data_IF_364496351922
#
_entry.id   IF_364496351922
#
_cell.length_a   1.000
_cell.length_b   1.000
_cell.length_c   1.000
_cell.angle_alpha   90.00
_cell.angle_beta   90.00
_cell.angle_gamma   90.00
#
_symmetry.space_group_name_H-M   'P 1'
#
loop_
_entity.id
_entity.type
_entity.pdbx_description
1 polymer ?
#
# COMPACT_ATOMS: atom_id res chain seq x y z
N UNK A 1 35.31 -13.35 7.71
CA UNK A 1 34.66 -12.17 7.04
C UNK A 1 34.37 -12.49 5.75
N UNK A 2 33.17 -12.71 5.66
CA UNK A 2 32.21 -13.39 3.98
C UNK A 2 31.99 -11.79 3.28
N UNK A 3 33.05 -11.24 2.31
CA UNK A 3 32.90 -9.95 1.65
C UNK A 3 31.44 -9.95 0.78
N UNK A 4 30.35 -9.57 1.56
CA UNK A 4 29.55 -9.36 1.18
C UNK A 4 29.16 -7.66 0.59
N UNK A 5 29.76 -7.96 -0.61
CA UNK A 5 30.05 -6.93 -1.48
C UNK A 5 28.82 -6.48 -1.84
N UNK A 6 27.99 -5.59 -1.39
CA UNK A 6 26.85 -4.82 -1.69
C UNK A 6 26.05 -4.78 -2.75
N UNK A 7 25.48 -6.20 -2.44
CA UNK A 7 24.23 -5.89 -3.91
C UNK A 7 23.22 -4.60 -3.76
N UNK A 8 23.38 -4.01 -2.88
CA UNK A 8 22.77 -2.56 -2.87
C UNK A 8 23.22 -1.25 -3.76
N UNK A 9 24.25 -1.42 -4.34
CA UNK A 9 24.57 -0.37 -5.21
C UNK A 9 25.04 -0.71 -7.08
N UNK A 10 23.95 -1.75 -7.56
CA UNK A 10 23.99 -2.04 -8.63
C UNK A 10 23.37 -1.25 -9.41
N UNK A 11 24.09 -1.17 -10.61
CA UNK A 11 23.59 0.65 -11.36
C UNK A 11 22.16 0.55 -11.95
N UNK A 12 21.43 -0.97 -12.29
CA UNK A 12 20.12 -0.84 -12.26
C UNK A 12 19.39 -0.27 -11.65
N UNK A 13 19.84 -0.42 -10.25
CA UNK A 13 18.97 -0.07 -9.14
C UNK A 13 18.59 1.70 -9.36
N UNK A 14 19.04 2.41 -9.84
CA UNK A 14 19.29 3.73 -9.71
C UNK A 14 18.45 4.32 -11.01
N UNK A 15 18.36 3.26 -12.22
CA UNK A 15 17.70 3.60 -13.65
C UNK A 15 16.27 4.12 -13.17
N UNK A 16 16.31 5.36 -14.04
CA UNK A 16 14.58 5.91 -13.37
C UNK A 16 13.69 5.75 -14.79
N UNK A 17 12.55 6.21 -14.84
CA UNK A 17 11.42 5.90 -15.91
C UNK A 17 12.01 7.03 -16.74
N UNK A 18 12.47 7.87 -16.35
CA UNK A 18 13.11 9.43 -17.60
C UNK A 18 13.76 8.37 -18.70
N UNK A 19 15.24 7.73 -17.92
CA UNK A 19 16.03 7.26 -18.20
C UNK A 19 15.33 6.18 -19.26
N UNK A 20 14.88 5.53 -19.34
CA UNK A 20 14.10 4.52 -20.04
C UNK A 20 13.24 5.53 -21.00
N UNK A 21 12.49 6.54 -21.26
CA UNK A 21 11.93 7.51 -22.23
C UNK A 21 13.26 7.46 -23.16
N UNK A 22 14.36 8.31 -22.47
CA UNK A 22 15.46 9.13 -23.42
C UNK A 22 16.13 7.98 -23.61
N UNK A 23 16.62 6.68 -23.65
CA UNK A 23 17.14 5.63 -24.35
C UNK A 23 16.06 5.14 -25.56
N UNK A 24 14.59 4.92 -25.14
CA UNK A 24 13.70 4.96 -26.12
C UNK A 24 13.85 5.91 -27.02
N UNK A 25 14.20 7.30 -26.94
CA UNK A 25 13.77 7.99 -27.69
C UNK A 25 15.51 7.59 -29.09
N UNK A 26 16.66 7.41 -28.34
CA UNK A 26 17.75 7.28 -28.65
C UNK A 26 17.24 6.27 -29.94
N UNK A 27 16.61 5.12 -29.35
CA UNK A 27 16.49 4.04 -30.34
C UNK A 27 15.74 4.62 -30.99
N UNK A 28 14.63 4.95 -31.16
CA UNK A 28 13.70 5.42 -32.39
C UNK A 28 14.68 6.06 -33.21
N UNK A 29 15.07 7.33 -33.11
CA UNK A 29 15.79 8.18 -34.18
C UNK A 29 16.90 6.97 -34.61
N UNK A 30 17.29 5.73 -34.20
CA UNK A 30 18.49 4.76 -34.76
C UNK A 30 17.52 3.90 -35.70
N UNK A 31 16.23 3.66 -34.96
CA UNK A 31 15.42 3.24 -36.20
C UNK A 31 14.58 4.27 -37.42
N UNK A 32 14.48 5.47 -37.47
CA UNK A 32 14.57 5.70 -38.45
C UNK A 32 15.29 6.16 -39.61
N UNK A 33 16.52 6.67 -39.00
CA UNK A 33 17.97 6.40 -39.89
C UNK A 33 18.02 5.24 -40.77
N UNK A 34 17.71 3.66 -39.90
CA UNK A 34 17.67 2.44 -40.97
C UNK A 34 16.25 2.10 -41.70
N UNK A 35 15.09 3.30 -41.21
CA UNK A 35 14.22 3.05 -42.29
C UNK A 35 14.67 3.72 -43.17
N UNK A 36 15.00 5.02 -43.18
CA UNK A 36 15.38 5.80 -44.15
C UNK A 36 16.47 5.43 -45.38
N UNK A 37 17.39 4.48 -44.80
CA UNK A 37 18.19 4.16 -45.68
C UNK A 37 18.12 2.65 -46.24
N UNK A 38 17.59 1.61 -45.64
CA UNK A 38 17.18 0.47 -45.78
C UNK A 38 15.80 -0.19 -46.16
N UNK A 39 14.72 0.84 -45.70
CA UNK A 39 13.67 0.62 -46.03
C UNK A 39 12.38 -0.02 -44.45
N UNK A 40 11.76 -0.09 -44.15
CA UNK A 40 10.59 0.04 -43.55
C UNK A 40 11.25 -1.63 -42.80
N UNK A 41 11.19 -3.14 -43.80
CA UNK A 41 11.14 -4.33 -43.79
C UNK A 41 12.07 -4.09 -42.89
N UNK A 42 13.32 -3.74 -42.95
CA UNK A 42 14.57 -3.73 -42.02
C UNK A 42 14.35 -3.71 -41.24
N UNK A 43 13.68 -3.02 -39.93
CA UNK A 43 12.82 -2.71 -38.16
C UNK A 43 11.78 -3.27 -37.76
N UNK A 44 10.59 -4.34 -38.85
CA UNK A 44 9.63 -4.33 -38.63
C UNK A 44 9.36 -5.40 -37.74
N UNK A 45 10.48 -6.27 -37.50
CA UNK A 45 10.10 -7.58 -37.18
C UNK A 45 11.23 -7.57 -35.69
N UNK A 46 11.85 -6.52 -35.26
CA UNK A 46 12.83 -6.31 -34.13
C UNK A 46 12.12 -5.11 -33.53
N UNK A 47 11.35 -3.84 -34.22
CA UNK A 47 10.67 -2.50 -33.20
C UNK A 47 9.61 -3.35 -32.01
N UNK A 48 9.06 -4.55 -32.32
CA UNK A 48 8.13 -5.19 -31.45
C UNK A 48 8.62 -5.72 -29.79
N UNK A 49 9.99 -6.40 -30.50
CA UNK A 49 10.99 -6.79 -29.40
C UNK A 49 11.66 -5.87 -28.69
N UNK A 50 12.33 -4.97 -29.10
CA UNK A 50 12.82 -3.75 -28.69
C UNK A 50 11.71 -2.94 -27.90
N UNK A 51 10.55 -2.80 -28.11
CA UNK A 51 9.56 -2.19 -27.37
C UNK A 51 8.97 -2.93 -26.20
N UNK A 52 8.63 -4.57 -26.53
CA UNK A 52 8.86 -5.16 -25.58
C UNK A 52 9.99 -5.27 -24.15
N UNK A 53 11.53 -5.15 -24.73
CA UNK A 53 12.03 -5.28 -23.60
C UNK A 53 12.19 -4.01 -22.92
N UNK A 54 11.73 -2.32 -23.73
CA UNK A 54 11.74 -1.27 -22.82
C UNK A 54 10.66 -0.97 -22.53
N UNK A 55 9.71 -1.51 -22.51
CA UNK A 55 8.03 -2.17 -21.60
C UNK A 55 8.85 -2.59 -20.34
N UNK A 56 9.24 -3.74 -20.54
CA UNK A 56 9.47 -4.55 -19.28
C UNK A 56 10.37 -3.89 -18.52
N UNK A 57 11.97 -3.01 -19.01
CA UNK A 57 12.53 -2.03 -17.89
C UNK A 57 11.97 -0.96 -17.70
N UNK A 58 10.80 -0.60 -18.21
CA UNK A 58 9.92 0.62 -17.25
C UNK A 58 9.20 0.35 -16.21
N UNK A 59 8.34 -0.89 -16.54
CA UNK A 59 8.26 -1.71 -15.31
C UNK A 59 9.49 -2.13 -14.01
N UNK A 60 10.49 -2.49 -14.44
CA UNK A 60 11.54 -2.39 -13.43
C UNK A 60 11.87 -0.72 -12.89
N UNK A 61 12.28 -0.05 -14.26
CA UNK A 61 12.23 1.25 -13.38
C UNK A 61 11.49 1.53 -12.42
N UNK A 62 10.07 1.88 -12.27
CA UNK A 62 8.70 2.09 -11.93
C UNK A 62 8.75 1.58 -10.42
N UNK A 63 9.18 0.06 -10.51
CA UNK A 63 9.55 -0.55 -9.29
C UNK A 63 10.35 -0.25 -8.56
N UNK A 64 11.21 -0.43 -8.60
CA UNK A 64 12.87 0.43 -8.35
C UNK A 64 12.25 1.74 -7.59
N UNK A 65 11.84 2.71 -8.29
CA UNK A 65 11.59 4.62 -7.99
C UNK A 65 10.82 4.06 -6.37
N UNK A 66 9.46 3.19 -6.26
CA UNK A 66 8.89 2.52 -5.67
C UNK A 66 9.65 2.19 -4.02
N UNK A 67 10.44 1.11 -4.91
CA UNK A 67 11.29 0.48 -3.40
C UNK A 67 12.05 1.42 -2.95
N UNK A 68 12.75 2.52 -3.28
CA UNK A 68 13.86 3.39 -3.01
C UNK A 68 13.10 4.73 -2.07
N UNK A 69 11.66 4.57 -2.59
CA UNK A 69 10.51 5.55 -2.05
C UNK A 69 10.40 5.14 -0.44
N UNK A 70 10.06 3.69 -0.78
CA UNK A 70 10.06 2.79 0.81
C UNK A 70 10.97 3.01 1.66
N UNK A 71 12.06 3.00 0.82
CA UNK A 71 13.58 2.49 1.54
C UNK A 71 13.54 3.75 2.15
N UNK A 72 13.70 5.06 1.55
CA UNK A 72 13.72 6.52 2.55
C UNK A 72 12.57 6.80 3.55
N UNK A 73 11.50 5.87 3.43
CA UNK A 73 10.65 6.48 4.13
C UNK A 73 10.80 5.30 5.58
N UNK A 74 11.60 4.17 5.37
CA UNK A 74 11.50 3.42 6.73
C UNK A 74 13.13 4.04 7.07
N UNK A 75 13.81 4.63 6.18
CA UNK A 75 15.75 5.39 7.19
C UNK A 75 15.11 6.27 7.69
N UNK A 76 13.61 7.42 6.93
CA UNK A 76 13.45 8.64 7.70
C UNK A 76 12.77 8.02 9.20
N UNK A 77 12.12 6.79 8.89
CA UNK A 77 11.43 6.07 10.61
C UNK A 77 12.49 6.00 11.66
N UNK A 78 13.20 4.73 10.82
CA UNK A 78 14.36 4.62 11.66
C UNK A 78 15.37 5.37 12.52
N UNK A 79 15.07 6.60 11.83
CA UNK A 79 16.16 8.17 12.72
C UNK A 79 15.06 8.78 13.23
N UNK A 80 13.61 8.58 13.40
CA UNK A 80 12.85 9.14 14.34
C UNK A 80 13.06 8.34 15.69
N UNK A 81 13.00 6.79 15.09
CA UNK A 81 12.76 5.80 16.49
C UNK A 81 14.00 6.08 17.41
N UNK A 82 15.29 6.28 16.39
CA UNK A 82 16.66 6.22 17.15
C UNK A 82 16.56 7.74 18.10
N UNK A 83 16.19 8.45 17.75
CA UNK A 83 16.44 10.09 18.22
C UNK A 83 15.51 9.64 19.28
N UNK A 84 14.38 9.29 19.70
CA UNK A 84 13.26 9.01 20.63
C UNK A 84 13.51 7.90 21.57
N UNK A 85 14.48 7.15 21.32
CA UNK A 85 14.68 5.63 21.99
C UNK A 85 16.30 6.85 23.09
N UNK A 86 17.35 7.76 22.17
CA UNK A 86 17.79 8.42 22.54
C UNK A 86 17.52 9.75 24.23
N UNK A 87 17.03 10.73 23.54
CA UNK A 87 15.90 11.33 23.94
C UNK A 87 15.71 10.36 25.63
N UNK A 88 14.58 9.07 25.56
CA UNK A 88 14.14 8.50 26.53
C UNK A 88 15.25 8.10 27.31
N UNK A 89 16.41 7.70 26.91
CA UNK A 89 17.52 7.24 27.29
C UNK A 89 18.63 8.47 28.28
N UNK A 90 19.15 9.78 27.59
CA UNK A 90 18.95 11.17 28.34
C UNK A 90 18.24 11.13 29.63
N UNK A 91 16.79 11.28 29.46
CA UNK A 91 15.86 11.72 30.30
C UNK A 91 15.98 10.40 31.65
N UNK A 92 16.15 9.13 31.14
CA UNK A 92 16.27 8.53 32.20
C UNK A 92 17.55 8.26 33.22
N UNK A 93 18.81 8.96 32.20
CA UNK A 93 19.88 9.56 33.13
C UNK A 93 19.68 10.78 33.83
N UNK A 94 18.84 11.67 33.47
CA UNK A 94 18.88 13.02 33.92
C UNK A 94 17.89 12.50 35.44
N UNK A 95 17.16 11.86 34.98
CA UNK A 95 16.11 11.45 36.16
C UNK A 95 16.96 10.64 37.19
N UNK A 96 17.95 9.63 37.22
CA UNK A 96 18.91 9.06 38.09
C UNK A 96 19.82 9.73 38.68
N UNK A 97 20.30 11.00 37.96
CA UNK A 97 21.01 12.13 38.75
C UNK A 97 19.88 12.77 39.84
N UNK A 98 18.99 13.13 39.38
CA UNK A 98 18.03 13.83 39.79
C UNK A 98 17.88 13.27 41.52
N UNK A 99 17.81 12.05 41.62
CA UNK A 99 17.19 10.78 42.49
C UNK A 99 18.90 10.69 43.24
N UNK A 100 19.67 10.67 42.76
CA UNK A 100 21.14 10.82 43.50
C UNK A 100 21.16 12.24 44.44
N UNK A 101 20.95 13.07 43.54
CA UNK A 101 20.98 14.48 44.11
C UNK A 101 20.18 14.74 45.72
N UNK A 102 18.80 13.93 45.28
CA UNK A 102 17.70 13.74 46.67
C UNK A 102 18.59 13.18 47.57
N UNK A 103 19.00 11.99 47.45
CA UNK A 103 19.14 11.19 48.23
C UNK A 103 20.68 11.72 48.97
N UNK A 104 21.26 12.25 48.18
CA UNK A 104 22.72 12.90 49.05
C UNK A 104 21.72 14.19 49.72
N UNK A 105 21.16 15.03 49.59
CA UNK A 105 20.25 16.54 50.23
C UNK A 105 19.99 15.32 51.69
N UNK A 106 19.83 14.58 51.50
CA UNK A 106 19.07 13.89 52.89
C UNK A 106 19.96 13.10 54.15
N UNK A 107 21.08 12.48 52.81
CA UNK A 107 22.49 12.51 53.99
C UNK A 107 22.96 13.76 54.49
N UNK A 108 23.01 14.77 54.01
CA UNK A 108 23.21 15.99 54.43
C UNK A 108 22.23 16.24 55.72
N UNK A 109 20.77 16.61 55.19
CA UNK A 109 20.36 16.59 56.31
C UNK A 109 20.49 15.65 57.44
N UNK A 110 20.45 14.48 57.62
CA UNK A 110 20.31 13.60 58.65
C UNK A 110 21.42 14.12 59.39
N UNK A 111 22.83 14.03 58.68
CA UNK A 111 24.07 14.42 59.28
C UNK A 111 23.78 15.79 60.30
N UNK A 112 23.26 16.80 59.20
CA UNK A 112 23.09 18.14 59.95
C UNK A 112 22.32 17.68 61.30
N UNK A 113 21.15 16.97 61.71
CA UNK A 113 20.19 16.95 62.57
C UNK A 113 21.02 16.39 63.62
N UNK A 114 21.84 14.98 63.26
CA UNK A 114 22.65 14.30 64.04
C UNK A 114 23.92 14.97 64.54
N UNK A 115 24.39 16.49 64.01
CA UNK A 115 25.22 17.55 64.60
C UNK A 115 24.66 18.42 65.69
N UNK A 116 23.00 18.31 65.30
CA UNK A 116 22.55 19.29 66.34
C UNK A 116 22.08 18.48 67.42
N UNK A 117 22.02 17.34 67.39
CA UNK A 117 21.08 16.64 68.56
C UNK A 117 22.16 16.10 69.39
N UNK A 118 23.54 16.02 69.03
CA UNK A 118 24.86 15.56 69.69
C UNK A 118 25.33 17.10 70.82
N UNK A 119 25.19 18.15 69.90
CA UNK A 119 24.97 19.55 70.39
C UNK A 119 24.09 20.10 71.19
N UNK A 120 22.83 19.38 71.38
CA UNK A 120 21.82 19.65 72.20
C UNK A 120 22.45 18.90 73.60
N UNK A 121 22.44 17.49 73.30
CA UNK A 121 23.10 16.52 74.57
C UNK A 121 23.76 17.15 75.15
N UNK A 122 25.28 17.70 74.66
CA UNK A 122 25.87 18.31 75.39
C UNK A 122 25.42 19.63 76.00
N UNK A 123 25.13 20.33 75.58
CA UNK A 123 24.22 21.44 76.19
C UNK A 123 23.56 21.25 77.44
N UNK A 124 22.28 20.39 77.48
CA UNK A 124 21.89 19.41 78.33
C UNK A 124 22.65 18.90 79.61
N UNK A 125 23.75 18.39 79.21
CA UNK A 125 25.02 18.06 80.48
C UNK A 125 25.48 18.85 81.21
N UNK A 126 25.87 20.54 80.15
CA UNK A 126 26.09 21.60 81.03
C UNK A 126 25.20 22.16 81.98
N UNK A 127 23.87 22.07 81.24
CA UNK A 127 22.97 22.85 82.31
C UNK A 127 22.50 22.16 83.59
N UNK A 128 22.16 20.21 83.14
CA UNK A 128 21.69 19.66 84.24
C UNK A 128 23.30 19.53 85.34
N UNK A 129 24.56 19.75 85.11
CA UNK A 129 25.20 20.26 85.74
C UNK A 129 25.51 21.36 86.74
N UNK A 130 24.46 22.53 85.79
CA UNK A 130 24.44 23.70 86.39
C UNK A 130 23.05 24.17 87.80
N UNK A 131 22.18 23.04 87.12
CA UNK A 131 20.51 23.44 88.06
C UNK A 131 21.28 22.34 89.41
N UNK A 132 21.96 22.10 90.11
CA UNK A 132 22.37 21.30 90.82
C UNK A 132 22.34 21.93 92.55
N UNK A 133 22.47 23.47 92.15
CA UNK A 133 22.37 24.07 93.62
C UNK A 133 21.34 25.24 93.76
N UNK A 134 20.47 25.49 94.28
CA UNK A 134 20.31 26.53 95.02
C UNK A 134 19.17 26.34 95.75
N UNK A 135 19.12 26.53 97.15
CA UNK A 135 17.59 26.12 98.19
C UNK A 135 16.61 27.08 98.24
N UNK A 136 15.37 27.10 98.69
CA UNK A 136 14.50 26.96 99.56
C UNK A 136 14.11 28.52 100.34
N UNK A 137 12.77 29.35 100.09
CA UNK A 137 12.45 30.28 101.24
C UNK A 137 13.01 31.26 101.85
N UNK A 138 11.99 32.27 101.92
CA UNK A 138 11.00 32.42 103.26
C UNK A 138 10.66 33.98 103.35
N UNK A 139 9.51 34.23 103.26
CA UNK A 139 8.26 35.19 104.10
C UNK A 139 8.83 36.60 104.59
N UNK A 140 7.87 37.61 104.18
CA UNK A 140 7.18 39.06 104.70
C UNK A 140 7.81 40.05 105.53
N UNK A 141 8.09 41.05 104.33
CA UNK A 141 8.01 42.07 103.94
C UNK A 141 7.42 42.60 103.15
N UNK A 142 6.34 41.94 103.33
CA UNK A 142 5.99 41.20 101.54
C UNK A 142 5.19 42.43 100.39
N UNK A 143 4.31 42.53 100.88
CA UNK A 143 2.99 42.86 99.76
C UNK A 143 3.78 44.35 98.68
N UNK A 144 4.67 44.92 99.11
CA UNK A 144 4.95 45.91 98.07
C UNK A 144 6.15 45.33 97.08
N UNK A 145 7.27 44.44 97.66
CA UNK A 145 8.23 43.75 96.94
C UNK A 145 6.90 42.78 96.35
N UNK A 146 6.00 42.05 96.84
CA UNK A 146 5.76 40.86 96.13
C UNK A 146 4.80 41.50 94.97
N UNK A 147 4.16 42.85 95.09
CA UNK A 147 3.50 43.03 93.93
C UNK A 147 4.72 43.42 92.99
N UNK A 148 5.80 44.19 93.03
CA UNK A 148 6.56 44.61 92.45
C UNK A 148 7.21 43.39 91.52
N UNK A 149 7.50 42.07 92.09
CA UNK A 149 7.66 40.69 91.67
C UNK A 149 6.63 40.38 90.70
N UNK A 150 5.24 40.37 91.35
CA UNK A 150 4.16 40.01 90.52
C UNK A 150 4.17 41.03 89.54
N UNK A 151 4.09 42.45 89.17
CA UNK A 151 4.27 43.21 87.97
C UNK A 151 6.03 43.29 87.04
N UNK A 152 6.73 42.43 87.51
CA UNK A 152 8.21 41.72 86.91
C UNK A 152 7.38 40.48 86.20
N UNK A 153 6.69 39.71 86.84
CA UNK A 153 6.59 38.27 86.37
C UNK A 153 4.85 38.31 85.27
N UNK A 154 4.35 39.48 85.56
CA UNK A 154 3.11 39.88 84.24
C UNK A 154 3.92 40.85 83.11
N UNK A 155 4.96 41.03 83.56
CA UNK A 155 5.65 41.63 82.30
C UNK A 155 6.32 40.52 81.53
N UNK A 156 7.07 39.51 82.02
CA UNK A 156 7.75 38.60 81.90
C UNK A 156 6.69 37.41 81.19
N UNK A 157 5.91 37.38 81.68
CA UNK A 157 4.33 36.70 80.98
C UNK A 157 4.02 37.33 79.60
N UNK A 158 3.86 38.79 79.89
CA UNK A 158 3.77 39.52 78.53
C UNK A 158 4.23 39.50 77.56
N UNK A 159 5.65 39.49 77.78
CA UNK A 159 6.79 39.29 76.93
C UNK A 159 6.70 38.19 76.06
N UNK A 160 6.57 36.91 76.86
CA UNK A 160 6.52 35.61 76.35
C UNK A 160 5.64 35.28 75.25
N UNK A 161 4.40 35.96 75.72
CA UNK A 161 3.10 35.49 74.64
C UNK A 161 3.12 36.26 73.83
N UNK A 162 3.99 37.85 73.63
CA UNK A 162 4.34 38.60 72.41
C UNK A 162 5.08 38.04 71.77
N UNK A 163 6.50 37.14 72.11
CA UNK A 163 7.14 36.12 71.38
C UNK A 163 6.34 35.14 70.93
N UNK A 164 5.43 34.08 71.34
CA UNK A 164 4.44 33.22 71.25
C UNK A 164 3.21 33.83 69.75
N UNK A 165 2.99 34.85 70.20
CA UNK A 165 2.08 35.53 68.72
C UNK A 165 3.06 35.75 68.04
N UNK A 166 4.44 36.03 67.99
CA UNK A 166 5.16 36.48 66.56
C UNK A 166 5.88 35.35 65.96
N UNK A 167 5.64 33.93 67.10
CA UNK A 167 6.53 32.45 66.36
C UNK A 167 5.06 32.19 65.56
N UNK A 168 3.76 31.89 66.34
CA UNK A 168 2.64 31.96 65.24
C UNK A 168 2.46 32.24 64.50
N UNK A 169 2.33 33.47 64.33
CA UNK A 169 2.11 34.54 62.85
C UNK A 169 3.33 34.24 61.63
N UNK A 170 4.44 33.85 62.59
CA UNK A 170 5.33 33.31 60.90
C UNK A 170 5.45 31.89 60.75
N UNK A 171 4.83 31.00 61.55
CA UNK A 171 4.46 29.87 61.20
C UNK A 171 2.80 29.99 60.45
N UNK A 172 2.76 30.58 60.37
CA UNK A 172 0.93 31.11 59.37
C UNK A 172 1.64 31.56 58.42
N UNK A 173 2.50 32.24 58.17
CA UNK A 173 2.98 32.84 56.95
C UNK A 173 3.96 31.82 55.95
N UNK A 174 4.58 31.14 56.73
CA UNK A 174 4.97 29.93 56.31
C UNK A 174 4.47 28.76 55.53
N UNK A 175 3.05 28.37 56.13
CA UNK A 175 2.14 27.63 55.92
C UNK A 175 1.16 28.33 54.98
N UNK A 176 1.03 29.64 54.74
CA UNK A 176 0.36 30.31 54.17
C UNK A 176 1.39 30.26 52.40
N UNK A 177 2.38 30.04 52.74
CA UNK A 177 2.97 30.41 51.41
C UNK A 177 3.52 29.02 50.57
N UNK A 178 2.79 27.92 51.62
CA UNK A 178 3.56 26.19 51.06
C UNK A 178 2.26 25.91 50.72
N UNK A 179 0.91 26.68 51.16
CA UNK A 179 -0.34 26.34 50.31
C UNK A 179 -0.42 26.62 49.20
N UNK A 180 0.07 27.61 49.09
CA UNK A 180 0.06 28.82 47.88
C UNK A 180 1.04 28.26 46.27
N UNK A 181 2.59 27.28 46.94
CA UNK A 181 3.12 26.60 46.27
C UNK A 181 2.16 25.21 45.60
N UNK A 182 2.10 25.00 46.93
CA UNK A 182 1.05 23.93 46.33
C UNK A 182 -0.04 23.92 45.55
N UNK A 183 -1.30 24.83 45.87
CA UNK A 183 -2.22 25.00 44.89
C UNK A 183 -1.53 25.15 43.51
N UNK A 184 -0.47 26.08 42.96
CA UNK A 184 0.20 26.43 41.45
C UNK A 184 0.56 25.06 41.38
N UNK A 185 1.51 24.17 41.96
CA UNK A 185 1.28 22.40 41.73
C UNK A 185 0.11 21.59 41.27
N UNK A 186 -0.98 22.58 41.44
CA UNK A 186 -2.29 21.50 41.72
C UNK A 186 -2.54 22.23 40.26
N UNK A 187 -2.63 23.24 39.99
CA UNK A 187 -2.92 23.94 38.78
C UNK A 187 -2.15 23.76 37.29
N UNK A 188 -0.76 23.00 37.81
CA UNK A 188 0.21 22.68 36.68
C UNK A 188 -0.25 21.44 36.42
N UNK A 189 -0.54 20.47 37.15
CA UNK A 189 -1.30 19.20 37.22
C UNK A 189 -2.61 19.21 36.22
N UNK A 190 -3.29 19.88 36.90
CA UNK A 190 -4.53 19.97 35.90
C UNK A 190 -4.55 20.44 34.45
N UNK A 191 -3.46 21.33 34.14
CA UNK A 191 -3.62 21.63 32.68
C UNK A 191 -2.83 20.66 31.87
N UNK A 192 -2.00 19.84 32.78
CA UNK A 192 -1.36 18.81 32.11
C UNK A 192 -2.13 17.81 32.15
N UNK A 193 -3.13 17.43 32.58
CA UNK A 193 -4.04 16.55 32.59
C UNK A 193 -4.80 16.72 31.56
N UNK A 194 -5.69 17.90 31.62
CA UNK A 194 -6.47 18.66 30.32
C UNK A 194 -5.44 18.03 28.90
N UNK A 195 -4.36 18.32 28.69
CA UNK A 195 -3.79 18.41 27.62
C UNK A 195 -3.73 16.62 27.41
N UNK A 196 -3.24 16.06 28.07
CA UNK A 196 -3.08 14.51 27.93
C UNK A 196 -4.16 13.86 27.45
N UNK A 197 -5.65 14.46 28.34
CA UNK A 197 -7.34 14.15 27.41
C UNK A 197 -7.52 14.92 26.52
N UNK A 198 -6.87 15.89 25.51
CA UNK A 198 -7.01 15.94 24.69
C UNK A 198 -5.59 15.36 23.51
N UNK A 199 -4.59 14.89 23.84
CA UNK A 199 -4.11 13.62 23.08
C UNK A 199 -4.49 12.77 23.03
N UNK A 200 -5.43 12.23 24.03
CA UNK A 200 -5.99 10.96 24.24
C UNK A 200 -6.47 10.94 23.09
N UNK A 201 -7.93 11.33 23.29
CA UNK A 201 -8.88 11.80 22.29
C UNK A 201 -8.68 11.83 20.71
N UNK A 202 -7.60 13.14 20.54
CA UNK A 202 -6.41 12.87 19.05
C UNK A 202 -6.52 11.42 18.99
N UNK A 203 -5.62 10.58 19.79
CA UNK A 203 -5.19 9.54 19.52
C UNK A 203 -6.31 7.86 19.26
N UNK A 204 -7.39 8.31 20.13
CA UNK A 204 -8.03 7.55 19.76
C UNK A 204 -8.99 7.79 18.57
N UNK A 205 -9.42 9.13 18.21
CA UNK A 205 -10.40 9.44 16.74
C UNK A 205 -9.52 8.69 15.45
N UNK A 206 -7.56 8.98 15.58
CA UNK A 206 -6.83 8.74 15.15
C UNK A 206 -7.04 6.88 14.78
N UNK A 207 -7.16 5.82 15.37
CA UNK A 207 -7.33 4.76 15.92
C UNK A 207 -8.54 4.32 15.07
N UNK A 208 -9.88 4.87 15.60
CA UNK A 208 -10.95 4.57 14.75
C UNK A 208 -10.63 4.83 13.03
N UNK A 209 -10.36 6.03 12.69
CA UNK A 209 -10.26 6.40 11.38
C UNK A 209 -9.24 4.74 10.88
N UNK A 210 -8.23 4.38 11.21
CA UNK A 210 -6.96 3.78 10.44
C UNK A 210 -7.86 2.26 11.10
N UNK A 211 -8.64 2.08 11.69
CA UNK A 211 -9.41 0.45 11.49
C UNK A 211 -10.60 0.46 10.97
N UNK A 212 -11.31 1.65 10.81
CA UNK A 212 -12.39 1.87 9.25
C UNK A 212 -11.74 1.41 7.97
N UNK A 213 -10.04 2.52 7.73
CA UNK A 213 -9.70 2.40 6.35
C UNK A 213 -9.00 0.97 6.69
N UNK A 214 -8.36 0.10 7.38
CA UNK A 214 -8.05 -1.45 7.49
C UNK A 214 -9.09 -2.06 7.32
N UNK A 215 -10.98 -1.79 7.33
CA UNK A 215 -11.79 -2.68 7.42
C UNK A 215 -12.21 -2.33 5.74
N UNK A 216 -11.58 -0.89 5.05
CA UNK A 216 -12.25 -0.89 3.84
C UNK A 216 -11.08 -1.71 2.63
N UNK A 217 -9.88 -1.91 2.81
CA UNK A 217 -8.74 -2.17 2.42
C UNK A 217 -9.20 -3.76 2.48
N UNK A 218 -9.95 -4.34 3.85
CA UNK A 218 -9.73 -6.09 3.81
C UNK A 218 -10.84 -6.35 3.12
N UNK A 219 -12.04 -5.46 2.97
CA UNK A 219 -13.56 -5.71 2.25
C UNK A 219 -12.65 -5.52 0.52
N UNK A 220 -12.08 -4.92 0.16
CA UNK A 220 -11.63 -5.20 -1.32
C UNK A 220 -10.68 -5.60 -1.42
N UNK A 221 -9.87 -6.26 -0.91
CA UNK A 221 -9.27 -7.61 -1.01
C UNK A 221 -10.27 -7.99 -1.18
N UNK A 222 -11.11 -8.72 -0.64
CA UNK A 222 -11.89 -9.72 -0.26
C UNK A 222 -12.12 -9.74 -1.47
N UNK A 223 -13.00 -8.98 -2.14
CA UNK A 223 -13.95 -9.06 -3.25
C UNK A 223 -12.29 -9.35 -4.56
N UNK A 224 -11.88 -8.91 -4.38
CA UNK A 224 -10.53 -8.84 -5.33
C UNK A 224 -10.09 -10.92 -5.51
N UNK A 225 -9.97 -11.39 -4.36
CA UNK A 225 -9.78 -12.62 -3.71
C UNK A 225 -11.06 -13.51 -4.56
N UNK A 226 -12.29 -12.96 -4.16
CA UNK A 226 -13.65 -14.21 -5.01
C UNK A 226 -13.35 -13.87 -6.34
N UNK A 227 -13.00 -12.97 -6.85
CA UNK A 227 -12.98 -12.97 -8.60
C UNK A 227 -11.92 -13.47 -8.77
N UNK A 228 -10.81 -13.45 -8.31
CA UNK A 228 -9.84 -14.88 -8.73
C UNK A 228 -10.08 -15.96 -8.92
N UNK A 229 -10.98 -16.47 -7.77
CA UNK A 229 -11.38 -18.25 -7.21
C UNK A 229 -12.06 -17.92 -8.48
N UNK A 230 -13.02 -16.96 -9.05
CA UNK A 230 -13.92 -17.70 -10.17
C UNK A 230 -13.42 -17.47 -10.97
N UNK A 231 -12.09 -16.59 -11.59
CA UNK A 231 -11.33 -16.63 -12.66
C UNK A 231 -10.86 -17.80 -13.07
N UNK A 232 -10.17 -18.34 -11.22
CA UNK A 232 -9.79 -19.70 -11.82
C UNK A 232 -10.03 -20.74 -11.91
N UNK A 233 -10.74 -21.19 -11.75
CA UNK A 233 -12.41 -22.16 -12.14
C UNK A 233 -12.71 -21.33 -13.47
N UNK A 234 -13.06 -20.93 -13.83
CA UNK A 234 -13.37 -20.85 -15.53
C UNK A 234 -11.85 -21.15 -16.12
N UNK A 235 -10.76 -20.72 -16.02
CA UNK A 235 -9.36 -21.28 -16.16
C UNK A 235 -9.46 -22.85 -16.77
N UNK A 236 -9.88 -23.29 -15.35
CA UNK A 236 -9.97 -24.76 -15.20
C UNK A 236 -10.92 -25.51 -16.57
N UNK A 237 -11.98 -24.85 -16.06
CA UNK A 237 -12.89 -25.01 -16.89
C UNK A 237 -12.50 -25.18 -18.29
N UNK A 238 -12.35 -24.11 -18.96
CA UNK A 238 -11.68 -23.72 -20.28
C UNK A 238 -10.94 -24.41 -20.61
N UNK A 239 -9.38 -24.91 -19.83
CA UNK A 239 -8.33 -25.50 -20.18
C UNK A 239 -8.87 -27.26 -19.73
N UNK A 240 -10.47 -27.60 -19.53
CA UNK A 240 -10.78 -28.99 -19.74
C UNK A 240 -11.27 -28.95 -21.24
N UNK A 241 -11.64 -27.68 -21.63
CA UNK A 241 -12.89 -28.05 -22.98
C UNK A 241 -11.42 -28.20 -23.64
N UNK A 242 -10.51 -26.75 -23.38
CA UNK A 242 -9.94 -27.15 -24.93
C UNK A 242 -9.24 -28.60 -24.58
N UNK A 243 -8.62 -29.43 -23.73
CA UNK A 243 -8.44 -30.94 -23.76
C UNK A 243 -9.27 -31.81 -24.36
N UNK A 244 -10.49 -31.72 -23.69
CA UNK A 244 -11.40 -32.37 -24.50
C UNK A 244 -12.01 -32.35 -26.01
N UNK A 245 -11.43 -30.69 -26.61
CA UNK A 245 -11.35 -30.67 -28.31
C UNK A 245 -10.22 -31.40 -29.02
N UNK A 246 -9.11 -31.09 -28.40
CA UNK A 246 -8.25 -32.12 -28.77
C UNK A 246 -8.01 -33.19 -29.02
N UNK A 247 -8.50 -33.79 -27.63
CA UNK A 247 -8.94 -35.51 -27.85
C UNK A 247 -10.17 -35.57 -28.88
N UNK A 248 -11.29 -35.00 -29.07
CA UNK A 248 -11.65 -35.18 -30.23
C UNK A 248 -11.28 -35.04 -31.58
N UNK A 249 -10.64 -34.18 -31.54
CA UNK A 249 -9.69 -33.84 -32.88
C UNK A 249 -9.09 -34.90 -33.10
N UNK A 250 -8.01 -35.72 -32.53
CA UNK A 250 -6.99 -37.15 -32.53
C UNK A 250 -7.88 -37.89 -33.15
N UNK A 251 -9.03 -37.87 -32.18
CA UNK A 251 -10.07 -39.69 -32.84
C UNK A 251 -10.91 -39.40 -34.03
N UNK A 252 -11.17 -38.27 -34.66
CA UNK A 252 -11.86 -37.78 -35.88
C UNK A 252 -10.28 -37.80 -36.76
N UNK A 253 -8.88 -37.59 -36.28
CA UNK A 253 -8.06 -37.95 -37.54
C UNK A 253 -7.71 -39.19 -37.72
N UNK A 254 -7.41 -40.28 -36.35
CA UNK A 254 -7.40 -41.47 -36.20
C UNK A 254 -8.60 -42.49 -37.02
N UNK A 255 -9.93 -42.28 -36.93
CA UNK A 255 -10.94 -42.98 -37.27
C UNK A 255 -11.41 -42.35 -38.76
N UNK A 256 -10.79 -41.35 -39.63
CA UNK A 256 -11.36 -40.46 -40.22
C UNK A 256 -10.61 -41.93 -41.67
N UNK A 257 -11.74 -42.07 -42.36
CA UNK A 257 -11.31 -43.17 -43.82
C UNK A 257 -10.12 -42.24 -44.57
N UNK A 258 -9.08 -42.98 -44.64
CA UNK A 258 -7.75 -41.88 -45.39
C UNK A 258 -7.55 -42.74 -47.10
N UNK A 259 -8.01 -42.12 -48.04
CA UNK A 259 -7.66 -42.83 -49.29
C UNK A 259 -6.64 -42.36 -49.83
N UNK A 260 -5.68 -43.21 -50.23
CA UNK A 260 -4.09 -43.24 -50.75
C UNK A 260 -4.63 -42.77 -52.21
N UNK A 261 -3.62 -41.91 -52.69
CA UNK A 261 -3.78 -41.08 -53.70
C UNK A 261 -3.76 -41.90 -55.27
N UNK A 262 -3.26 -43.63 -55.07
CA UNK A 262 -3.17 -44.55 -55.88
C UNK A 262 -4.88 -45.03 -55.83
N UNK A 263 -5.39 -45.27 -55.05
CA UNK A 263 -6.87 -45.71 -54.88
C UNK A 263 -7.63 -44.38 -55.41
N UNK A 264 -7.85 -43.08 -54.77
CA UNK A 264 -8.08 -42.00 -55.90
C UNK A 264 -8.08 -41.99 -57.35
N UNK A 265 -6.66 -42.37 -57.68
CA UNK A 265 -6.77 -42.36 -59.36
C UNK A 265 -7.24 -43.47 -59.50
N UNK A 266 -7.48 -44.68 -59.25
CA UNK A 266 -7.75 -45.63 -59.74
C UNK A 266 -9.66 -45.72 -60.02
N UNK A 267 -9.97 -45.24 -58.50
CA UNK A 267 -11.33 -44.83 -58.80
C UNK A 267 -12.25 -43.77 -59.60
N UNK A 268 -11.28 -42.88 -60.05
CA UNK A 268 -11.34 -41.72 -61.10
C UNK A 268 -11.53 -42.47 -62.24
N UNK A 269 -10.61 -43.59 -62.36
CA UNK A 269 -9.98 -43.67 -64.18
C UNK A 269 -11.23 -44.75 -64.19
N UNK A 270 -11.30 -45.81 -62.93
CA UNK A 270 -13.17 -46.68 -63.20
C UNK A 270 -14.03 -45.62 -63.76
N UNK A 271 -14.30 -43.99 -63.06
CA UNK A 271 -15.45 -43.30 -63.05
C UNK A 271 -15.04 -42.56 -64.50
N UNK A 272 -14.30 -42.53 -64.66
CA UNK A 272 -13.64 -42.23 -66.54
C UNK A 272 -14.37 -43.11 -67.67
N UNK A 273 -13.97 -44.46 -67.48
CA UNK A 273 -14.26 -45.86 -68.34
C UNK A 273 -15.76 -45.64 -68.06
N UNK A 274 -16.07 -45.73 -67.07
CA UNK A 274 -17.75 -45.94 -67.14
C UNK A 274 -18.69 -45.05 -67.00
N UNK A 275 -17.96 -43.61 -67.41
CA UNK A 275 -18.52 -42.47 -67.87
C UNK A 275 -18.64 -42.72 -69.86
N UNK A 276 -16.99 -43.52 -70.01
CA UNK A 276 -17.11 -44.23 -71.31
C UNK A 276 -18.17 -44.93 -71.99
N UNK A 277 -18.24 -45.61 -71.08
CA UNK A 277 -19.21 -46.99 -71.28
C UNK A 277 -20.59 -46.85 -71.09
N UNK A 278 -20.96 -45.61 -70.26
CA UNK A 278 -22.29 -44.92 -69.94
C UNK A 278 -22.60 -43.96 -71.58
N UNK A 279 -22.14 -43.25 -71.86
CA UNK A 279 -22.11 -42.37 -73.14
C UNK A 279 -22.13 -43.43 -74.82
N UNK A 280 -21.67 -44.62 -74.50
CA UNK A 280 -21.87 -45.53 -75.69
C UNK A 280 -23.31 -46.36 -75.38
N UNK A 281 -23.66 -46.56 -73.94
CA UNK A 281 -24.55 -47.15 -73.92
C UNK A 281 -26.08 -46.48 -73.99
N UNK A 282 -25.41 -45.06 -74.00
CA UNK A 282 -26.74 -44.02 -74.18
C UNK A 282 -26.86 -43.51 -75.43
N UNK A 283 -26.17 -43.81 -76.48
CA UNK A 283 -26.01 -43.95 -78.15
C UNK A 283 -26.71 -45.27 -78.85
N UNK A 284 -25.98 -46.29 -78.40
CA UNK A 284 -26.99 -47.39 -78.62
C UNK A 284 -28.39 -47.46 -78.41
N UNK A 285 -28.68 -47.04 -76.72
CA UNK A 285 -30.01 -47.12 -76.54
C UNK A 285 -30.80 -45.62 -77.10
N UNK A 286 -29.96 -44.47 -77.39
CA UNK A 286 -30.50 -43.27 -78.65
C UNK A 286 -30.90 -44.05 -79.65
N UNK A 287 -30.06 -45.07 -80.15
CA UNK A 287 -30.27 -45.57 -81.58
C UNK A 287 -31.61 -46.49 -81.71
N UNK A 288 -31.40 -47.20 -80.34
CA UNK A 288 -32.65 -48.51 -80.41
C UNK A 288 -33.83 -47.55 -79.71
N UNK A 289 -34.01 -46.44 -79.24
CA UNK A 289 -35.21 -45.75 -79.01
C UNK A 289 -35.72 -44.83 -80.31
N UNK A 290 -34.52 -44.47 -80.95
CA UNK A 290 -35.37 -44.36 -82.57
C UNK A 290 -35.31 -45.09 -83.70
N UNK A 291 -35.54 -46.59 -83.17
CA UNK A 291 -35.78 -47.38 -84.08
C UNK A 291 -36.68 -47.58 -83.36
N UNK A 292 -37.07 -48.50 -81.89
CA UNK A 292 -38.73 -48.42 -81.32
C UNK A 292 -38.99 -47.08 -81.67
N UNK A 293 -39.08 -46.12 -82.07
CA UNK A 293 -39.62 -45.00 -82.38
C UNK A 293 -40.40 -44.85 -83.86
N UNK A 294 -39.63 -45.75 -84.33
CA UNK A 294 -40.15 -46.11 -86.14
C UNK A 294 -40.84 -47.39 -85.72
N UNK A 295 -41.23 -48.37 -84.46
CA UNK A 295 -41.81 -49.30 -84.55
C UNK A 295 -42.87 -49.24 -83.52
N UNK A 296 -43.02 -48.44 -82.63
CA UNK A 296 -44.34 -48.39 -81.33
C UNK A 296 -45.14 -47.10 -82.09
N UNK A 297 -46.30 -47.86 -83.07
CA UNK A 297 -47.41 -47.16 -83.01
C UNK A 297 -48.03 -48.31 -81.88
N UNK A 298 -48.91 -47.79 -80.76
CA UNK A 298 -49.48 -48.31 -79.83
C UNK A 298 -49.10 -48.93 -78.64
N UNK A 299 -49.30 -47.51 -77.60
CA UNK A 299 -49.99 -48.25 -76.03
C UNK A 299 -49.25 -49.08 -75.45
N UNK A 300 -48.95 -48.74 -74.02
CA UNK A 300 -50.00 -48.02 -72.51
C UNK A 300 -49.74 -48.07 -71.62
N UNK A 301 -49.43 -47.31 -70.97
CA UNK A 301 -49.80 -46.95 -69.33
C UNK A 301 -49.16 -48.07 -67.98
N UNK A 302 -48.15 -47.40 -67.28
CA UNK A 302 -49.11 -47.20 -65.62
C UNK A 302 -48.57 -47.85 -64.47
N UNK A 303 -48.27 -47.21 -63.70
CA UNK A 303 -48.22 -47.88 -62.27
C UNK A 303 -46.70 -47.66 -61.31
N UNK A 304 -46.89 -46.96 -60.37
CA UNK A 304 -47.77 -46.61 -58.65
C UNK A 304 -46.63 -47.69 -57.68
N UNK A 305 -45.81 -47.63 -56.85
CA UNK A 305 -46.25 -46.81 -55.35
C UNK A 305 -45.31 -47.14 -54.50
N UNK A 306 -44.66 -46.61 -53.96
CA UNK A 306 -44.22 -46.70 -52.31
C UNK A 306 -43.89 -45.23 -51.70
N UNK A 307 -44.50 -44.86 -50.02
CA UNK A 307 -44.29 -43.80 -49.57
C UNK A 307 -44.36 -44.20 -47.72
N UNK A 308 -42.85 -44.03 -47.35
CA UNK A 308 -42.67 -44.36 -46.32
C UNK A 308 -43.03 -42.63 -45.41
N UNK A 309 -43.73 -43.27 -44.21
CA UNK A 309 -44.24 -42.59 -43.10
C UNK A 309 -43.05 -41.32 -42.42
N UNK A 310 -43.35 -40.01 -41.78
CA UNK A 310 -43.09 -39.27 -41.77
C UNK A 310 -42.57 -38.91 -40.14
N UNK A 311 -41.36 -39.39 -39.59
CA UNK A 311 -40.87 -39.28 -38.36
C UNK A 311 -40.60 -38.05 -37.97
N UNK A 312 -41.31 -37.07 -36.90
CA UNK A 312 -40.82 -35.95 -36.36
C UNK A 312 -39.96 -36.06 -36.00
N UNK A 313 -38.75 -35.85 -36.48
CA UNK A 313 -37.48 -34.99 -35.98
C UNK A 313 -37.74 -33.77 -35.38
N UNK A 314 -37.94 -33.68 -33.83
CA UNK A 314 -37.52 -32.51 -32.75
C UNK A 314 -36.15 -31.88 -32.83
N UNK A 315 -35.45 -31.06 -33.85
CA UNK A 315 -34.45 -30.15 -34.13
C UNK A 315 -34.26 -29.23 -32.49
N UNK A 316 -33.10 -29.73 -31.89
CA UNK A 316 -33.50 -28.88 -30.62
C UNK A 316 -31.80 -27.78 -30.78
N UNK A 317 -32.19 -26.85 -30.54
CA UNK A 317 -31.26 -25.56 -31.49
C UNK A 317 -30.78 -25.66 -29.98
N UNK A 318 -29.30 -26.16 -29.69
CA UNK A 318 -28.55 -25.60 -28.68
C UNK A 318 -28.18 -24.16 -28.62
N UNK A 319 -28.00 -24.40 -27.14
CA UNK A 319 -27.51 -22.67 -26.30
C UNK A 319 -26.82 -21.52 -27.76
N UNK A 320 -27.39 -20.56 -28.17
CA UNK A 320 -26.42 -19.81 -28.79
C UNK A 320 -25.47 -19.60 -28.07
N UNK A 321 -24.31 -18.95 -28.97
CA UNK A 321 -22.50 -19.18 -28.59
C UNK A 321 -22.60 -17.57 -28.28
N UNK A 322 -22.65 -17.13 -26.69
CA UNK A 322 -22.24 -15.79 -26.92
C UNK A 322 -20.89 -15.55 -26.77
N UNK A 323 -21.33 -14.66 -27.73
CA UNK A 323 -19.07 -13.98 -27.25
C UNK A 323 -18.78 -13.72 -26.35
N UNK A 324 -17.28 -14.14 -26.57
CA UNK A 324 -16.87 -13.12 -25.70
C UNK A 324 -16.57 -12.09 -24.87
N UNK A 325 -16.85 -12.05 -23.64
CA UNK A 325 -17.21 -10.40 -22.87
C UNK A 325 -16.05 -9.51 -23.29
N UNK A 326 -14.88 -9.99 -23.80
CA UNK A 326 -14.11 -9.00 -24.38
C UNK A 326 -13.97 -8.78 -25.30
N UNK A 327 -15.02 -9.40 -26.13
CA UNK A 327 -15.24 -8.93 -27.82
C UNK A 327 -16.62 -7.57 -26.91
N UNK A 328 -17.41 -8.22 -26.56
CA UNK A 328 -19.16 -7.02 -26.46
C UNK A 328 -18.32 -5.70 -25.69
N UNK A 329 -17.17 -6.14 -24.88
CA UNK A 329 -16.41 -4.61 -23.80
C UNK A 329 -15.02 -4.83 -24.06
N UNK A 330 -14.53 -4.25 -25.41
CA UNK A 330 -12.90 -3.85 -25.93
C UNK A 330 -12.23 -3.63 -25.11
N UNK A 331 -13.12 -1.83 -24.49
CA UNK A 331 -12.83 -1.07 -23.66
C UNK A 331 -12.64 -0.97 -22.29
N UNK A 332 -12.91 -2.49 -21.79
CA UNK A 332 -12.92 -2.58 -20.25
C UNK A 332 -11.54 -3.86 -20.30
N UNK A 333 -10.78 -4.14 -21.47
CA UNK A 333 -9.80 -5.05 -21.40
C UNK A 333 -8.56 -4.45 -21.92
N UNK A 334 -8.85 -3.55 -22.45
CA UNK A 334 -7.52 -2.83 -23.07
C UNK A 334 -6.50 -2.27 -21.98
N UNK A 335 -5.29 -2.97 -23.00
CA UNK A 335 -4.20 -2.78 -21.89
C UNK A 335 -4.06 -1.31 -21.94
N UNK A 336 -3.44 -0.90 -20.94
CA UNK A 336 -3.43 0.64 -21.10
C UNK A 336 -1.88 0.89 -21.74
N UNK A 337 -1.92 1.23 -22.97
CA UNK A 337 -0.73 1.61 -23.41
C UNK A 337 0.21 1.99 -22.84
N UNK A 338 1.91 1.47 -22.42
CA UNK A 338 2.75 1.76 -21.85
C UNK A 338 3.18 3.38 -22.64
N UNK A 339 3.61 4.36 -22.20
CA UNK A 339 3.95 5.41 -22.39
C UNK A 339 5.29 5.24 -23.58
N UNK A 340 5.89 3.96 -23.47
CA UNK A 340 6.93 3.39 -24.19
C UNK A 340 6.31 3.07 -25.94
N UNK A 341 4.99 2.19 -26.13
CA UNK A 341 4.05 1.44 -26.81
C UNK A 341 3.54 3.01 -27.59
N UNK A 342 3.02 3.83 -26.90
CA UNK A 342 2.64 5.16 -27.09
C UNK A 342 3.65 6.05 -27.92
N UNK A 343 4.64 6.51 -27.48
CA UNK A 343 6.04 6.90 -28.35
C UNK A 343 6.45 5.92 -29.63
N UNK A 344 5.93 4.91 -29.72
CA UNK A 344 6.94 3.73 -31.04
C UNK A 344 5.29 4.05 -31.75
N UNK A 345 4.03 4.14 -31.34
CA UNK A 345 3.00 4.40 -32.25
C UNK A 345 3.03 5.29 -33.73
N UNK A 346 3.87 6.10 -33.71
CA UNK A 346 3.87 6.86 -34.93
C UNK A 346 4.84 5.93 -36.33
N UNK A 347 5.47 5.23 -35.96
CA UNK A 347 6.21 3.98 -36.49
C UNK A 347 5.06 2.89 -37.15
N UNK A 348 4.23 2.74 -36.17
CA UNK A 348 3.32 1.53 -36.76
C UNK A 348 2.09 2.24 -37.75
N UNK A 349 2.11 3.46 -37.92
CA UNK A 349 0.79 4.18 -38.26
C UNK A 349 1.16 4.59 -39.91
N UNK A 350 2.84 4.36 -39.82
CA UNK A 350 3.12 4.62 -41.53
C UNK A 350 2.82 4.10 -42.59
N UNK A 351 2.04 2.93 -42.18
CA UNK A 351 1.68 1.95 -43.36
C UNK A 351 0.26 2.02 -43.20
N UNK A 352 -0.60 2.67 -42.96
CA UNK A 352 -1.79 2.86 -43.48
C UNK A 352 -2.22 4.35 -43.86
N UNK A 353 -1.92 3.98 -44.98
CA UNK A 353 -2.82 5.42 -46.05
C UNK A 353 -4.20 5.79 -45.95
N UNK A 354 -3.85 7.12 -45.95
CA UNK A 354 -5.50 7.99 -45.95
C UNK A 354 -6.56 7.87 -44.33
N UNK A 355 -5.82 8.63 -43.97
CA UNK A 355 -7.07 9.93 -42.94
C UNK A 355 -6.27 10.69 -42.62
N UNK A 356 -6.52 12.30 -43.09
CA UNK A 356 -6.67 13.25 -42.25
C UNK A 356 -7.11 13.28 -41.02
N UNK A 357 -6.79 14.08 -39.93
CA UNK A 357 -7.25 15.09 -39.33
C UNK A 357 -7.38 16.49 -39.51
N UNK A 358 -7.72 17.35 -40.11
CA UNK A 358 -7.82 19.01 -39.85
C UNK A 358 -7.46 18.86 -38.59
N UNK A 359 -6.93 20.11 -37.89
CA UNK A 359 -6.03 20.63 -37.10
C UNK A 359 -7.45 20.38 -35.62
N UNK A 360 -6.77 19.99 -34.43
CA UNK A 360 -7.18 19.90 -32.97
C UNK A 360 -6.52 20.78 -32.48
N UNK A 361 -6.33 21.62 -32.25
CA UNK A 361 -5.75 23.21 -31.21
C UNK A 361 -5.34 22.41 -29.71
N UNK A 362 -4.44 22.76 -29.48
CA UNK A 362 -3.71 22.84 -28.09
C UNK A 362 -3.72 21.85 -26.84
N UNK A 363 -2.51 21.06 -26.71
CA UNK A 363 -1.90 21.13 -25.51
C UNK A 363 -2.57 21.93 -24.68
N UNK A 364 -3.11 21.24 -23.43
CA UNK A 364 -2.97 21.85 -21.87
C UNK A 364 -1.37 22.05 -21.12
N UNK A 365 -1.00 23.29 -21.28
CA UNK A 365 0.50 23.76 -20.67
C UNK A 365 -0.43 23.37 -19.46
N UNK A 366 0.74 22.73 -18.55
CA UNK A 366 0.79 22.85 -17.22
C UNK A 366 0.71 24.12 -16.79
N UNK A 367 -0.21 24.57 -15.89
CA UNK A 367 0.26 26.11 -14.94
C UNK A 367 1.38 25.72 -14.12
N UNK A 368 2.76 26.47 -14.70
CA UNK A 368 3.80 26.92 -13.55
C UNK A 368 3.21 27.38 -12.11
N UNK A 369 3.16 27.06 -11.47
CA UNK A 369 3.02 28.10 -9.67
C UNK A 369 3.89 28.82 -9.96
N UNK A 370 3.64 29.90 -10.07
CA UNK A 370 5.10 30.98 -9.62
C UNK A 370 5.23 31.00 -8.10
N UNK A 371 6.32 30.40 -7.41
CA UNK A 371 7.25 30.55 -6.30
C UNK A 371 6.84 32.02 -5.96
N UNK A 372 6.44 32.53 -5.02
CA UNK A 372 6.29 34.20 -4.66
C UNK A 372 8.27 34.13 -3.94
N UNK A 373 8.94 35.13 -5.18
CA UNK A 373 10.30 36.02 -4.90
C UNK A 373 10.06 36.62 -3.15
N UNK A 374 10.79 36.32 -2.50
CA UNK A 374 10.93 37.32 -1.14
C UNK A 374 11.76 38.50 -2.16
N UNK A 375 11.07 39.73 -1.79
CA UNK A 375 11.40 40.49 -2.36
C UNK A 375 12.45 41.25 -0.31
N UNK A 376 13.59 41.68 -0.15
CA UNK A 376 13.76 42.31 1.17
C UNK A 376 13.75 43.57 0.99
N UNK A 377 12.75 44.45 1.35
CA UNK A 377 13.29 45.69 1.73
C UNK A 377 13.38 46.22 3.04
N UNK A 378 14.38 47.00 3.39
CA UNK A 378 14.90 47.49 4.60
C UNK A 378 14.12 48.88 4.55
N UNK A 379 13.67 48.97 5.88
CA UNK A 379 13.69 50.27 6.82
C UNK A 379 13.75 49.82 7.94
#
# INVERSE_FOLDING_TARGET
MADVRSLADSPSRHITVVDVYDLAASIGKDFERIIDEFGNDSVRQIMPKVISALETLESLANHNEKENEEILMLKKTVERLENEKQMKQQDRIKFELELEAVEENYRKEIDDLWSMVKNLQLENKHLSSATGDDASALTSTTTRDEDLKMLLELRELSTKQKEQIKELQKDISTYSCEVENLHNSVEKLIRQNEELLRKNASLQKQGRMLVEEKSEIVKRLQLTEEANIKLTKLFKDAARQCKDLQQYQMDDSDNAPRFTLSELREVLQEKNLLKGKLLELEEELGQLRLSRRRESVTSDSSKEFDRPAQTEEYVVYGPINREPEEKLYPWKYERKESGVRKFFRFFFNKESGDYSPVHASSSPIPSMRSMPSFSGQST
#
